data_IF_127681652436
#
_entry.id   IF_127681652436
#
_cell.length_a   1.000
_cell.length_b   1.000
_cell.length_c   1.000
_cell.angle_alpha   90.00
_cell.angle_beta   90.00
_cell.angle_gamma   90.00
#
_symmetry.space_group_name_H-M   'P 1'
#
loop_
_entity.id
_entity.type
_entity.pdbx_description
1 polymer ?
#
# COMPACT_ATOMS: atom_id res chain seq x y z
N UNK A 1 -7.74 8.96 -3.20
CA UNK A 1 -8.55 7.61 -2.92
C UNK A 1 -7.66 6.93 -1.64
N UNK A 2 -8.49 6.50 -0.67
CA UNK A 2 -7.97 6.03 1.23
C UNK A 2 -7.65 4.82 0.73
N UNK A 3 -6.93 4.35 1.37
CA UNK A 3 -6.24 2.81 1.81
C UNK A 3 -7.66 1.93 2.01
N UNK A 4 -8.23 2.16 2.86
CA UNK A 4 -9.61 1.97 3.42
C UNK A 4 -10.40 1.51 2.77
N UNK A 5 -10.56 2.46 1.68
CA UNK A 5 -11.66 1.96 0.40
C UNK A 5 -11.01 0.64 -0.90
N UNK A 6 -9.93 0.42 -0.71
CA UNK A 6 -9.60 -0.08 -2.14
C UNK A 6 -9.39 -1.76 -1.32
N UNK A 7 -8.86 -1.55 0.42
CA UNK A 7 -10.01 -3.16 0.77
C UNK A 7 -10.41 -3.82 0.62
N UNK A 8 -10.13 -5.33 0.13
CA UNK A 8 -11.10 -6.07 -0.16
C UNK A 8 -11.67 -6.15 -1.53
N UNK A 9 -11.19 -4.98 -2.56
CA UNK A 9 -11.26 -4.53 -4.05
C UNK A 9 -11.32 -5.87 -4.88
N UNK A 10 -11.46 -6.21 -5.72
CA UNK A 10 -11.57 -7.54 -6.54
C UNK A 10 -10.34 -7.17 -7.94
N UNK A 11 -9.56 -7.77 -7.80
CA UNK A 11 -8.57 -7.79 -9.07
C UNK A 11 -9.06 -9.00 -9.83
N UNK A 12 -9.55 -8.42 -11.21
CA UNK A 12 -9.54 -9.10 -12.18
C UNK A 12 -8.33 -8.60 -13.69
N UNK A 13 -8.22 -10.00 -13.86
CA UNK A 13 -7.78 -10.31 -15.08
C UNK A 13 -8.39 -10.04 -16.52
N UNK A 14 -7.47 -8.68 -17.41
CA UNK A 14 -8.44 -8.34 -18.51
C UNK A 14 -8.85 -9.60 -19.70
N UNK A 15 -7.48 -10.43 -19.74
CA UNK A 15 -7.48 -11.47 -20.50
C UNK A 15 -8.67 -12.62 -20.23
N UNK A 16 -9.00 -12.92 -19.28
CA UNK A 16 -10.22 -13.67 -18.93
C UNK A 16 -11.26 -13.61 -18.60
N UNK A 17 -11.03 -12.07 -18.18
CA UNK A 17 -12.41 -11.48 -17.39
C UNK A 17 -12.80 -12.32 -15.79
N UNK A 18 -11.62 -12.43 -15.43
CA UNK A 18 -11.79 -13.77 -13.91
C UNK A 18 -10.75 -13.15 -12.47
N UNK A 19 -11.41 -13.60 -12.04
CA UNK A 19 -11.24 -12.87 -10.35
C UNK A 19 -9.87 -13.29 -10.09
N UNK A 20 -8.69 -12.88 -9.82
CA UNK A 20 -7.62 -13.34 -9.87
C UNK A 20 -6.85 -13.31 -8.06
N UNK A 21 -7.60 -12.59 -7.28
CA UNK A 21 -7.65 -12.37 -5.88
C UNK A 21 -8.39 -10.74 -5.45
N UNK A 22 -8.13 -10.74 -3.97
CA UNK A 22 -8.84 -9.15 -3.72
C UNK A 22 -7.31 -8.64 -3.42
N UNK A 23 -7.55 -7.20 -2.80
CA UNK A 23 -6.39 -6.40 -2.35
C UNK A 23 -6.41 -6.69 -0.54
N UNK A 24 -5.74 -6.93 -0.17
CA UNK A 24 -5.75 -7.40 1.56
C UNK A 24 -4.76 -6.19 2.15
N UNK A 25 -3.50 -5.80 1.62
CA UNK A 25 -2.43 -5.23 2.58
C UNK A 25 -1.88 -4.18 1.14
N UNK A 26 -1.25 -3.17 1.09
CA UNK A 26 -0.13 -2.20 0.58
C UNK A 26 0.67 -2.54 1.24
N UNK A 27 1.99 -2.41 0.06
CA UNK A 27 3.67 -2.68 0.16
C UNK A 27 3.83 -1.29 0.21
N UNK A 28 4.37 -0.54 0.83
CA UNK A 28 4.95 0.89 1.06
C UNK A 28 6.56 1.46 0.70
N UNK A 29 7.46 2.05 0.07
CA UNK A 29 8.85 2.46 0.23
C UNK A 29 8.51 4.03 0.61
N UNK A 30 8.65 4.10 2.08
CA UNK A 30 8.80 5.55 2.73
C UNK A 30 9.91 6.23 1.95
N UNK A 31 10.60 5.51 1.06
CA UNK A 31 11.54 6.77 0.56
C UNK A 31 11.12 7.62 -0.71
N UNK A 32 10.23 6.99 -1.37
CA UNK A 32 9.29 7.41 -3.03
C UNK A 32 8.61 9.27 -2.19
N UNK A 33 7.65 8.57 -1.06
CA UNK A 33 6.64 8.04 -0.40
C UNK A 33 5.80 7.28 -1.74
N UNK A 34 5.46 6.14 -1.62
CA UNK A 34 4.79 5.20 -2.61
C UNK A 34 4.58 3.95 -2.47
N UNK A 35 2.94 3.48 -2.69
CA UNK A 35 2.91 1.72 -2.87
C UNK A 35 3.71 1.46 -4.18
N UNK A 36 4.24 0.31 -3.49
CA UNK A 36 5.00 -0.26 -4.67
C UNK A 36 4.61 -1.89 -5.56
N UNK A 37 3.69 -2.36 -4.08
CA UNK A 37 2.96 -3.21 -4.35
C UNK A 37 1.53 -3.37 -3.60
N UNK A 38 0.36 -4.53 -4.01
CA UNK A 38 -0.60 -4.52 -3.78
C UNK A 38 0.03 -6.28 -2.64
N UNK A 39 -0.55 -6.75 -1.58
CA UNK A 39 -0.68 -7.85 -1.28
C UNK A 39 -2.03 -8.34 -1.28
N UNK A 40 -2.17 -9.25 -1.96
CA UNK A 40 -3.68 -10.21 -2.68
C UNK A 40 -3.62 -11.33 -1.83
N UNK A 41 -5.33 -11.31 -1.14
CA UNK A 41 -5.61 -12.58 -0.61
C UNK A 41 -6.57 -13.72 -1.92
N UNK A 42 -6.79 -14.57 -1.54
CA UNK A 42 -7.71 -15.65 -2.32
C UNK A 42 -7.23 -15.53 -3.27
N UNK A 43 -5.93 -15.83 -4.07
CA UNK A 43 -5.51 -15.60 -5.29
C UNK A 43 -6.01 -17.05 -5.62
N UNK A 44 -5.69 -17.13 -7.23
CA UNK A 44 -6.00 -18.44 -7.82
C UNK A 44 -4.45 -18.98 -8.10
N UNK A 45 -3.28 -17.93 -7.85
CA UNK A 45 -2.11 -18.24 -8.34
C UNK A 45 -1.25 -18.91 -6.90
N UNK A 46 0.24 -19.18 -7.12
CA UNK A 46 0.90 -18.81 -6.16
C UNK A 46 1.37 -18.07 -5.15
N UNK A 47 1.42 -16.86 -5.83
CA UNK A 47 1.75 -15.62 -5.48
C UNK A 47 1.15 -14.85 -5.17
N UNK A 48 1.70 -14.20 -4.21
CA UNK A 48 0.45 -13.19 -3.10
C UNK A 48 1.12 -11.54 -3.12
N UNK A 49 2.04 -11.15 -4.16
CA UNK A 49 2.41 -10.00 -4.34
C UNK A 49 1.83 -9.20 -5.78
N UNK A 50 1.43 -8.30 -6.25
CA UNK A 50 0.98 -7.39 -7.27
C UNK A 50 1.77 -6.34 -7.20
N UNK A 51 2.41 -6.36 -7.89
CA UNK A 51 4.27 -5.46 -8.10
C UNK A 51 2.99 -4.36 -8.52
N UNK A 52 3.52 -2.88 -8.43
CA UNK A 52 2.40 -1.61 -9.08
C UNK A 52 2.92 -1.80 -10.75
N UNK A 53 4.11 -1.93 -11.27
CA UNK A 53 3.91 -1.72 -12.88
C UNK A 53 2.96 -2.55 -13.35
N UNK A 54 2.80 -4.20 -12.64
CA UNK A 54 2.03 -5.21 -13.58
C UNK A 54 0.16 -4.93 -13.58
N UNK A 55 0.43 -3.28 -12.92
CA UNK A 55 -1.50 -2.54 -12.45
C UNK A 55 -1.50 -2.16 -13.86
N UNK A 56 -2.80 -2.76 -14.48
CA UNK A 56 -3.17 -1.91 -16.02
C UNK A 56 -4.30 -0.56 -15.42
N UNK A 57 -5.02 -0.93 -14.23
CA UNK A 57 -5.84 0.34 -13.78
C UNK A 57 -6.19 -0.04 -12.69
N UNK A 58 -6.20 1.01 -11.22
CA UNK A 58 -6.79 0.68 -10.27
C UNK A 58 -7.29 1.79 -10.44
N UNK A 59 -8.68 0.63 -10.41
CA UNK A 59 -10.04 1.32 -10.69
C UNK A 59 -11.34 1.42 -9.59
N UNK A 60 -12.60 2.16 -9.79
CA UNK A 60 -13.22 2.39 -8.71
C UNK A 60 -14.16 0.79 -8.36
N UNK A 61 -14.17 0.20 -8.72
CA UNK A 61 -14.97 -1.07 -8.69
C UNK A 61 -14.02 -2.09 -8.96
N UNK A 62 -12.70 -2.52 -9.36
CA UNK A 62 -11.44 -3.31 -9.48
C UNK A 62 -10.50 -2.76 -9.65
N UNK A 63 -9.43 -3.77 -9.71
CA UNK A 63 -8.13 -3.59 -9.99
C UNK A 63 -8.05 -4.61 -11.23
N UNK A 64 -7.30 -4.04 -11.87
CA UNK A 64 -7.30 -4.63 -13.26
C UNK A 64 -6.04 -5.28 -13.22
N UNK A 65 -5.37 -6.45 -14.21
CA UNK A 65 -4.78 -6.91 -14.43
C UNK A 65 -4.36 -7.67 -15.69
N UNK A 66 -3.13 -7.68 -16.90
CA UNK A 66 -3.30 -8.28 -17.91
C UNK A 66 -3.44 -9.65 -17.79
N UNK A 67 -2.63 -10.64 -17.19
CA UNK A 67 -3.33 -11.70 -16.77
C UNK A 67 -3.47 -12.32 -15.05
N UNK A 68 -3.13 -13.71 -14.56
CA UNK A 68 -2.72 -14.22 -13.61
C UNK A 68 -1.11 -14.21 -13.21
N UNK A 69 -0.56 -14.08 -14.34
CA UNK A 69 1.01 -14.10 -14.41
C UNK A 69 1.04 -12.89 -13.59
N UNK A 70 0.45 -11.76 -13.51
CA UNK A 70 0.52 -10.25 -12.89
C UNK A 70 1.32 -10.81 -11.23
N UNK A 71 0.33 -11.57 -10.93
CA UNK A 71 0.48 -11.54 -9.16
C UNK A 71 1.94 -13.07 -9.45
N UNK A 72 2.53 -12.23 -8.40
CA UNK A 72 4.30 -13.13 -8.13
C UNK A 72 4.60 -13.39 -6.73
N UNK A 73 5.53 -14.31 -6.65
CA UNK A 73 6.50 -14.06 -5.31
C UNK A 73 6.92 -12.73 -5.06
N UNK A 74 6.86 -11.93 -3.95
CA UNK A 74 8.01 -11.07 -3.40
C UNK A 74 8.85 -11.42 -3.24
N UNK A 75 9.69 -10.48 -4.53
CA UNK A 75 11.35 -10.55 -4.42
C UNK A 75 11.60 -9.94 -2.95
N UNK A 76 12.93 -10.03 -2.84
CA UNK A 76 13.83 -9.70 -1.81
C UNK A 76 13.11 -8.19 -1.06
N UNK A 77 13.42 -7.29 -2.40
CA UNK A 77 12.73 -6.13 -2.07
C UNK A 77 11.44 -5.77 -1.71
N UNK A 78 10.49 -6.79 -2.30
CA UNK A 78 9.41 -6.72 -2.02
C UNK A 78 9.14 -7.23 -0.18
N UNK A 79 9.46 -8.49 -0.19
CA UNK A 79 9.63 -8.99 1.03
C UNK A 79 9.75 -8.15 2.05
N UNK A 80 11.12 -7.56 1.78
CA UNK A 80 11.38 -7.01 3.05
C UNK A 80 10.48 -5.86 3.99
N UNK A 81 9.53 -5.15 2.66
CA UNK A 81 8.76 -4.30 2.92
C UNK A 81 7.47 -4.35 3.28
N UNK A 82 7.48 -5.69 2.75
CA UNK A 82 5.61 -6.76 3.31
C UNK A 82 5.52 -6.83 4.72
N UNK A 83 6.74 -6.86 5.50
CA UNK A 83 6.55 -7.46 6.88
C UNK A 83 5.48 -6.38 7.52
N UNK A 84 5.15 -6.84 8.31
CA UNK A 84 4.27 -6.22 9.69
C UNK A 84 5.14 -4.66 10.21
N UNK A 85 6.57 -5.45 10.98
CA UNK A 85 6.71 -3.89 10.85
C UNK A 85 6.92 -2.45 9.77
N UNK A 86 6.51 -2.84 8.74
CA UNK A 86 6.18 -1.46 7.34
C UNK A 86 4.32 -1.34 7.40
N UNK A 87 4.11 -1.66 8.11
CA UNK A 87 2.59 -1.48 8.21
C UNK A 87 2.45 -0.04 8.38
N UNK A 88 2.02 0.63 7.55
CA UNK A 88 1.22 2.37 7.64
C UNK A 88 0.25 2.12 9.07
N UNK A 89 -0.99 1.75 8.41
CA UNK A 89 -2.10 2.03 9.34
C UNK A 89 -2.03 1.82 10.62
N UNK A 90 -2.78 2.35 11.61
CA UNK A 90 -2.65 2.28 13.27
C UNK A 90 -1.72 1.83 14.06
N UNK A 91 -0.71 2.66 13.06
CA UNK A 91 1.11 2.84 13.64
C UNK A 91 0.67 4.04 14.22
N UNK A 92 1.54 3.91 15.36
CA UNK A 92 2.01 5.78 15.50
C UNK A 92 2.53 6.41 15.03
N UNK A 93 2.81 7.91 14.78
CA UNK A 93 3.46 9.12 13.90
C UNK A 93 4.59 9.69 15.21
N UNK A 94 5.69 9.33 14.71
CA UNK A 94 6.87 10.68 15.88
C UNK A 94 7.35 11.53 14.88
N UNK A 95 7.89 12.68 15.48
CA UNK A 95 8.68 13.45 14.35
C UNK A 95 10.13 13.03 14.67
N UNK A 96 11.21 13.56 14.11
CA UNK A 96 12.47 13.74 14.22
C UNK A 96 12.73 14.11 15.56
N UNK A 97 11.54 15.09 16.00
CA UNK A 97 12.29 16.13 17.57
C UNK A 97 11.80 15.01 18.66
N UNK A 98 11.22 13.59 18.08
CA UNK A 98 10.68 12.61 19.27
C UNK A 98 9.23 13.35 19.78
N UNK A 99 8.47 13.98 19.11
CA UNK A 99 7.29 14.20 18.95
C UNK A 99 6.01 13.46 19.04
N UNK A 100 5.21 12.66 19.34
CA UNK A 100 3.98 11.94 18.91
C UNK A 100 3.25 12.51 18.45
N UNK A 101 2.87 12.30 17.24
CA UNK A 101 1.61 13.12 16.53
C UNK A 101 0.70 12.09 16.75
N UNK A 102 0.19 11.46 17.06
CA UNK A 102 -0.95 10.28 17.08
C UNK A 102 -0.60 9.18 16.01
N UNK A 103 -1.78 8.71 15.56
CA UNK A 103 -1.59 7.50 14.96
C UNK A 103 -2.62 7.27 13.71
N UNK A 104 -1.60 6.58 12.73
CA UNK A 104 -2.52 6.86 11.33
C UNK A 104 -3.70 5.97 11.21
N UNK A 105 -4.58 6.47 10.65
CA UNK A 105 -6.38 6.27 10.63
C UNK A 105 -6.08 5.53 9.36
N UNK A 106 -5.91 6.39 8.18
CA UNK A 106 -6.07 6.12 6.90
C UNK A 106 -4.73 6.70 6.11
N UNK A 107 -4.89 6.63 5.01
CA UNK A 107 -3.96 6.83 4.41
C UNK A 107 -4.45 7.60 2.73
N UNK A 108 -4.03 8.33 2.23
CA UNK A 108 -4.52 9.18 0.82
C UNK A 108 -3.59 8.73 0.09
N UNK A 109 -3.62 7.95 -1.36
CA UNK A 109 -2.99 8.39 -2.19
C UNK A 109 -3.53 8.28 -3.23
N UNK A 110 -2.77 8.49 -4.96
CA UNK A 110 -2.91 8.85 -6.43
C UNK A 110 -3.44 7.31 -7.07
N UNK A 111 -3.71 6.73 -7.03
CA UNK A 111 -4.22 5.15 -7.57
C UNK A 111 -3.68 5.35 -9.10
N UNK A 112 -3.52 6.44 -9.64
CA UNK A 112 -2.89 6.15 -11.00
C UNK A 112 -1.42 6.48 -11.04
N UNK A 113 -0.55 6.58 -10.25
CA UNK A 113 0.58 6.30 -9.70
C UNK A 113 1.25 5.81 -8.50
N UNK A 114 -0.09 5.62 -7.19
CA UNK A 114 0.22 4.71 -6.41
C UNK A 114 1.07 5.82 -5.43
N UNK A 115 1.68 6.90 -5.51
CA UNK A 115 2.27 8.08 -4.52
C UNK A 115 1.18 8.37 -3.50
N UNK A 116 1.82 8.38 -2.32
CA UNK A 116 1.04 8.81 -1.09
C UNK A 116 0.87 10.36 -0.91
N UNK A 117 -0.24 10.53 -1.01
CA UNK A 117 -0.58 12.30 -0.96
C UNK A 117 -0.73 12.83 1.01
N UNK A 118 -0.71 11.97 1.74
CA UNK A 118 -1.05 12.45 3.12
C UNK A 118 -1.27 10.88 3.69
N UNK A 119 -1.10 11.59 5.13
CA UNK A 119 -1.32 10.21 6.17
C UNK A 119 -2.34 10.86 7.22
N UNK A 120 -3.30 10.48 6.90
CA UNK A 120 -4.72 10.85 7.98
C UNK A 120 -4.26 10.33 9.45
N UNK A 121 -4.57 11.86 10.17
CA UNK A 121 -4.56 11.55 11.68
C UNK A 121 -5.89 12.11 12.11
N UNK A 122 -5.83 11.75 13.72
CA UNK A 122 -7.48 12.37 14.05
C UNK A 122 -6.70 13.88 14.28
N UNK A 123 -6.06 14.15 13.88
CA UNK A 123 -5.60 16.33 14.56
C UNK A 123 -5.53 16.41 13.00
N UNK A 124 -5.34 15.73 11.82
CA UNK A 124 -5.66 16.39 10.19
C UNK A 124 -4.82 15.48 9.72
N UNK A 125 -4.66 15.97 8.44
CA UNK A 125 -4.00 15.18 7.01
C UNK A 125 -2.17 15.27 7.76
N UNK A 126 -1.05 14.91 6.78
CA UNK A 126 0.10 15.35 7.52
C UNK A 126 0.27 14.98 5.62
N UNK A 127 0.89 15.46 5.41
CA UNK A 127 2.10 15.42 4.08
C UNK A 127 2.55 14.27 3.78
N UNK A 128 2.90 13.35 3.34
CA UNK A 128 3.37 12.04 2.70
C UNK A 128 4.64 12.05 2.67
N UNK A 129 5.02 13.84 2.00
CA UNK A 129 6.34 13.79 1.59
C UNK A 129 7.33 14.25 2.91
N UNK A 130 6.82 14.47 4.18
CA UNK A 130 7.76 14.28 5.01
C UNK A 130 7.71 13.05 5.60
N UNK A 131 7.35 12.24 5.05
CA UNK A 131 7.74 10.75 5.46
C UNK A 131 9.04 10.19 5.45
N UNK A 132 9.32 9.62 6.41
CA UNK A 132 11.35 9.26 6.39
C UNK A 132 11.44 7.33 6.44
N UNK A 133 10.71 6.98 7.64
CA UNK A 133 10.28 5.76 7.77
C UNK A 133 9.32 5.15 8.13
N UNK A 134 9.30 3.54 7.72
CA UNK A 134 8.16 3.11 8.86
C UNK A 134 8.67 2.11 9.35
N UNK A 135 8.41 1.82 10.74
CA UNK A 135 9.72 0.74 11.23
C UNK A 135 8.13 -0.15 12.44
N UNK A 136 8.99 -0.59 13.45
CA UNK A 136 8.27 -1.49 14.63
C UNK A 136 7.56 -0.75 15.34
N UNK A 137 8.25 0.46 15.79
CA UNK A 137 8.12 1.31 16.66
C UNK A 137 6.92 2.27 16.35
N UNK A 138 7.22 3.07 14.69
CA UNK A 138 6.73 4.51 14.76
C UNK A 138 6.83 4.27 13.19
N UNK A 139 5.86 4.69 12.25
CA UNK A 139 6.30 5.92 11.38
C UNK A 139 6.73 6.94 11.52
N UNK A 140 8.04 7.37 10.76
CA UNK A 140 8.92 8.40 11.28
C UNK A 140 8.19 10.00 10.61
N UNK A 141 8.30 10.70 10.58
CA UNK A 141 7.94 11.99 9.94
C UNK A 141 9.06 12.87 10.23
N UNK A 142 9.14 13.77 9.14
CA UNK A 142 10.27 15.31 9.07
C UNK A 142 9.37 15.91 10.74
N UNK A 143 9.92 16.43 11.26
CA UNK A 143 9.57 17.78 11.96
C UNK A 143 9.14 18.62 11.59
#
# INVERSE_FOLDING_TARGET
MLFSEAIGRTVVSTDTASTVGKVSDYVVDPRLPGVVALILSKTSSQGSALPWPNIVAFGVDAVTVPSAAAVVEPDPYLAELAGRPHTLLHKRVLTTSGVQLGTVLDVDFDPAVGRLAALLLEQGPIDAARLLGVGSYAVMVRA
#
